data_IF_625788960277
#
_entry.id   IF_625788960277
#
_cell.length_a   1.000
_cell.length_b   1.000
_cell.length_c   1.000
_cell.angle_alpha   90.00
_cell.angle_beta   90.00
_cell.angle_gamma   90.00
#
_symmetry.space_group_name_H-M   'P 1'
#
loop_
_entity.id
_entity.type
_entity.pdbx_description
1 polymer ?
#
# COMPACT_ATOMS: atom_id res chain seq x y z
N UNK A 1 38.78 7.59 -37.79
CA UNK A 1 37.87 8.81 -37.65
C UNK A 1 36.55 7.92 -36.70
N UNK A 2 36.99 8.83 -35.15
CA UNK A 2 36.85 7.92 -33.60
C UNK A 2 35.11 8.62 -33.26
N UNK A 3 33.66 8.51 -33.71
CA UNK A 3 32.77 8.38 -33.43
C UNK A 3 32.29 8.95 -31.84
N UNK A 4 32.53 10.35 -31.24
CA UNK A 4 32.15 10.57 -29.87
C UNK A 4 30.74 10.36 -29.79
N UNK A 5 30.14 9.28 -29.33
CA UNK A 5 28.88 9.19 -28.62
C UNK A 5 28.94 9.97 -27.47
N UNK A 6 27.98 11.40 -27.85
CA UNK A 6 27.51 12.01 -26.77
C UNK A 6 26.57 11.29 -25.77
N UNK A 7 26.34 10.75 -25.09
CA UNK A 7 25.99 10.02 -24.29
C UNK A 7 24.97 11.52 -22.98
N UNK A 8 23.68 12.05 -23.18
CA UNK A 8 22.98 12.56 -22.18
C UNK A 8 23.00 12.18 -20.84
N UNK A 9 23.26 12.91 -20.35
CA UNK A 9 23.97 12.21 -18.57
C UNK A 9 22.21 11.41 -18.00
N UNK A 10 21.31 11.79 -18.84
CA UNK A 10 19.70 11.96 -17.94
C UNK A 10 18.70 11.14 -19.35
N UNK A 11 19.43 10.27 -20.02
CA UNK A 11 18.35 9.52 -20.76
C UNK A 11 17.21 8.90 -19.35
N UNK A 12 16.36 9.04 -19.01
CA UNK A 12 15.51 8.15 -18.32
C UNK A 12 15.20 6.66 -18.76
N UNK A 13 16.43 5.90 -18.59
CA UNK A 13 16.21 4.29 -18.70
C UNK A 13 14.77 3.75 -18.56
N UNK A 14 13.92 3.55 -18.91
CA UNK A 14 12.58 3.20 -18.21
C UNK A 14 12.96 1.53 -18.01
N UNK A 15 12.82 1.29 -16.56
CA UNK A 15 12.62 -0.08 -16.04
C UNK A 15 12.06 -1.01 -17.04
N UNK A 16 12.71 -1.99 -17.29
CA UNK A 16 11.75 -3.44 -17.75
C UNK A 16 10.65 -3.82 -16.78
N UNK A 17 9.54 -4.10 -17.56
CA UNK A 17 8.34 -4.93 -17.15
C UNK A 17 8.81 -5.60 -15.35
N UNK A 18 10.12 -5.94 -15.62
CA UNK A 18 9.99 -7.42 -14.62
C UNK A 18 10.99 -6.74 -13.64
N UNK A 19 11.40 -5.25 -13.31
CA UNK A 19 12.07 -4.55 -12.58
C UNK A 19 10.43 -4.30 -11.36
N UNK A 20 9.62 -3.51 -11.83
CA UNK A 20 8.26 -3.18 -11.27
C UNK A 20 8.32 -4.20 -10.45
N UNK A 21 8.50 -5.17 -10.59
CA UNK A 21 7.81 -6.68 -9.92
C UNK A 21 8.10 -6.29 -8.47
N UNK A 22 6.65 -5.85 -7.44
CA UNK A 22 6.97 -5.56 -5.94
C UNK A 22 6.76 -3.97 -5.61
N UNK A 23 5.74 -3.97 -4.86
CA UNK A 23 5.49 -2.69 -4.20
C UNK A 23 6.12 -1.47 -3.71
N UNK A 24 7.77 -2.11 -3.07
CA UNK A 24 8.53 -1.49 -3.02
C UNK A 24 9.70 -0.59 -4.06
N UNK A 25 9.11 -1.18 -5.02
CA UNK A 25 10.23 -1.11 -6.23
C UNK A 25 9.49 0.45 -7.29
N UNK A 26 8.03 0.41 -6.97
CA UNK A 26 7.08 1.23 -7.28
C UNK A 26 6.92 2.22 -6.82
N UNK A 27 7.35 3.04 -5.91
CA UNK A 27 7.67 3.95 -5.00
C UNK A 27 9.08 4.43 -4.99
N UNK A 28 10.09 4.09 -5.00
CA UNK A 28 11.55 4.43 -5.87
C UNK A 28 11.37 4.76 -7.42
N UNK A 29 10.44 3.92 -8.05
CA UNK A 29 10.69 4.64 -9.65
C UNK A 29 9.78 5.87 -9.42
N UNK A 30 8.15 6.29 -8.73
CA UNK A 30 7.81 7.49 -8.75
C UNK A 30 8.85 8.03 -8.31
N UNK A 31 9.04 8.24 -7.24
CA UNK A 31 10.34 9.27 -6.83
C UNK A 31 11.21 9.91 -7.51
N UNK A 32 11.86 8.97 -8.02
CA UNK A 32 12.76 9.52 -9.41
C UNK A 32 12.26 9.69 -10.23
N UNK A 33 11.64 9.26 -11.27
CA UNK A 33 10.17 9.80 -12.00
C UNK A 33 10.16 11.47 -11.37
N UNK A 34 9.38 11.82 -10.28
CA UNK A 34 9.54 12.90 -9.43
C UNK A 34 10.68 13.93 -9.53
N UNK A 35 11.66 13.04 -9.24
CA UNK A 35 12.73 14.13 -8.84
C UNK A 35 13.77 14.46 -10.10
N UNK A 36 13.39 13.57 -11.32
CA UNK A 36 13.61 13.94 -12.66
C UNK A 36 12.19 15.15 -12.92
N UNK A 37 11.59 14.77 -12.84
CA UNK A 37 10.51 16.10 -13.66
C UNK A 37 10.24 17.20 -12.44
N UNK A 38 11.06 17.53 -11.22
CA UNK A 38 10.95 18.79 -10.56
C UNK A 38 12.15 19.79 -11.53
N UNK A 39 13.03 19.21 -11.35
CA UNK A 39 14.45 20.33 -11.97
C UNK A 39 14.13 20.87 -13.38
N UNK A 40 12.84 19.70 -14.11
CA UNK A 40 12.48 20.51 -15.75
C UNK A 40 11.11 20.78 -15.80
N UNK A 41 10.83 21.98 -14.50
CA UNK A 41 9.64 22.14 -14.35
C UNK A 41 8.20 21.15 -14.89
N UNK A 42 9.01 20.21 -15.12
CA UNK A 42 7.48 18.98 -15.69
C UNK A 42 6.82 18.76 -14.19
N UNK A 43 7.02 18.50 -13.10
CA UNK A 43 6.02 18.00 -11.86
C UNK A 43 4.80 18.47 -12.29
N UNK A 44 4.48 19.84 -12.52
CA UNK A 44 2.91 20.50 -12.72
C UNK A 44 2.32 19.52 -13.85
N UNK A 45 2.74 18.55 -15.00
CA UNK A 45 2.22 18.35 -16.00
C UNK A 45 2.02 16.66 -15.58
N UNK A 46 2.93 15.68 -14.65
CA UNK A 46 2.48 14.81 -13.48
C UNK A 46 1.19 14.96 -13.01
N UNK A 47 1.22 15.73 -12.01
CA UNK A 47 0.49 16.20 -11.12
C UNK A 47 -1.05 16.64 -11.43
N UNK A 48 -1.06 17.04 -12.78
CA UNK A 48 -2.56 17.63 -14.05
C UNK A 48 -2.61 18.73 -13.50
N UNK A 49 -1.93 19.49 -13.13
CA UNK A 49 -1.77 21.12 -12.25
C UNK A 49 -1.58 21.95 -13.36
N UNK A 50 -1.01 21.46 -14.38
CA UNK A 50 -0.59 22.41 -15.67
C UNK A 50 -1.19 21.73 -16.43
N UNK A 51 -2.52 22.84 -16.63
CA UNK A 51 -3.62 22.44 -17.84
C UNK A 51 -2.88 23.42 -19.30
N UNK A 52 -3.32 22.65 -20.40
CA UNK A 52 -2.81 22.97 -21.73
C UNK A 52 -3.01 24.44 -22.01
N UNK A 53 -2.24 25.52 -22.44
CA UNK A 53 -2.59 26.75 -22.69
C UNK A 53 -3.76 26.75 -23.90
N UNK A 54 -5.00 27.51 -23.01
CA UNK A 54 -6.06 27.40 -24.48
C UNK A 54 -5.80 28.28 -25.38
N UNK A 55 -6.06 27.68 -26.60
CA UNK A 55 -5.66 28.39 -27.70
C UNK A 55 -5.88 29.64 -27.70
N UNK A 56 -4.80 30.67 -27.96
CA UNK A 56 -5.30 32.52 -27.45
C UNK A 56 -6.63 32.82 -28.31
N UNK A 57 -6.99 33.84 -28.02
CA UNK A 57 -8.17 34.56 -28.77
C UNK A 57 -7.19 35.00 -30.21
N UNK A 58 -8.15 35.05 -31.17
CA UNK A 58 -7.98 35.40 -32.81
C UNK A 58 -7.39 36.96 -32.26
N UNK A 59 -6.36 37.04 -33.26
CA UNK A 59 -5.39 38.56 -33.13
C UNK A 59 -6.08 39.41 -33.52
N UNK A 60 -6.21 40.70 -32.24
CA UNK A 60 -7.12 41.50 -32.55
C UNK A 60 -6.43 42.81 -33.02
N UNK A 61 -6.85 43.81 -34.11
CA UNK A 61 -5.67 44.59 -34.79
C UNK A 61 -4.95 45.39 -34.04
N UNK A 62 -3.96 45.92 -34.30
CA UNK A 62 -2.92 47.05 -34.10
C UNK A 62 -3.12 48.19 -33.27
N UNK A 63 -3.21 48.44 -31.76
CA UNK A 63 -3.15 49.72 -30.93
C UNK A 63 -1.68 50.56 -31.62
N UNK A 64 -2.21 51.82 -31.63
CA UNK A 64 -0.94 53.10 -31.47
C UNK A 64 0.09 52.86 -31.14
N UNK A 65 1.09 53.21 -31.50
CA UNK A 65 2.57 52.75 -30.89
C UNK A 65 2.64 53.57 -29.85
N UNK A 66 2.51 52.36 -29.09
CA UNK A 66 3.13 52.36 -27.17
C UNK A 66 5.05 52.52 -27.34
N UNK A 67 5.76 53.65 -27.01
CA UNK A 67 6.74 53.34 -25.98
C UNK A 67 7.79 52.00 -25.60
N UNK A 68 9.45 51.57 -25.97
CA UNK A 68 9.57 50.08 -26.04
C UNK A 68 9.94 50.34 -24.63
N UNK A 69 8.95 49.19 -23.98
CA UNK A 69 9.43 48.66 -22.75
C UNK A 69 10.98 48.22 -22.68
N UNK A 70 11.51 48.48 -21.34
CA UNK A 70 12.71 48.06 -21.38
C UNK A 70 12.35 46.20 -21.26
N UNK A 71 13.47 45.08 -20.96
CA UNK A 71 13.25 44.08 -20.48
C UNK A 71 13.30 43.81 -19.24
N UNK A 72 11.98 43.43 -19.45
CA UNK A 72 11.62 42.75 -17.71
C UNK A 72 12.61 41.48 -17.43
N UNK A 73 13.57 41.07 -16.63
CA UNK A 73 13.96 39.66 -16.19
C UNK A 73 12.95 38.97 -15.35
N UNK A 74 12.16 38.27 -16.21
CA UNK A 74 11.42 37.34 -15.32
C UNK A 74 12.16 36.30 -15.07
N UNK A 75 11.36 35.42 -13.70
CA UNK A 75 11.99 34.14 -13.48
C UNK A 75 11.44 33.31 -14.19
N UNK A 76 12.79 32.38 -14.69
CA UNK A 76 12.49 31.41 -15.82
C UNK A 76 11.03 30.12 -15.56
N UNK A 77 10.99 30.24 -13.70
CA UNK A 77 9.28 29.58 -13.62
C UNK A 77 7.94 30.19 -13.69
N UNK A 78 8.14 31.49 -13.68
CA UNK A 78 6.67 31.80 -13.61
C UNK A 78 5.42 31.84 -14.79
N UNK A 79 5.68 31.99 -15.54
CA UNK A 79 4.88 31.97 -16.89
C UNK A 79 4.36 30.61 -17.77
N UNK A 80 2.86 30.41 -17.75
CA UNK A 80 2.17 29.59 -18.64
C UNK A 80 3.11 29.33 -20.00
N UNK A 81 3.67 28.28 -20.22
CA UNK A 81 4.45 28.12 -21.32
C UNK A 81 3.53 28.58 -22.58
N UNK A 82 4.68 29.33 -23.22
CA UNK A 82 4.16 29.81 -24.69
C UNK A 82 3.50 28.42 -25.36
N UNK A 83 2.38 28.94 -26.57
CA UNK A 83 1.88 28.02 -27.31
C UNK A 83 3.24 26.86 -28.03
N UNK A 84 4.38 27.50 -28.36
CA UNK A 84 5.34 27.41 -29.15
C UNK A 84 6.71 26.10 -28.40
N UNK A 85 6.71 26.39 -26.87
CA UNK A 85 7.25 26.17 -25.98
C UNK A 85 6.54 24.45 -25.53
N UNK A 86 4.62 24.93 -25.61
CA UNK A 86 4.47 23.85 -25.46
C UNK A 86 4.51 22.48 -26.14
N UNK A 87 4.20 22.99 -27.24
CA UNK A 87 4.01 22.34 -28.64
C UNK A 87 5.77 21.37 -29.14
N UNK A 88 6.60 22.01 -28.68
CA UNK A 88 8.35 21.50 -28.46
C UNK A 88 8.31 20.76 -27.29
N UNK A 89 7.99 21.16 -26.41
CA UNK A 89 8.51 20.33 -24.98
C UNK A 89 6.83 19.04 -25.43
N UNK A 90 5.90 19.50 -25.64
CA UNK A 90 4.86 18.33 -26.00
C UNK A 90 5.17 17.68 -27.64
N UNK A 91 5.95 18.02 -27.99
CA UNK A 91 6.55 17.51 -29.38
C UNK A 91 7.78 16.37 -29.20
N UNK A 92 8.27 16.54 -28.27
CA UNK A 92 9.31 15.58 -28.07
C UNK A 92 8.87 14.61 -26.40
N UNK A 93 7.53 15.05 -25.70
CA UNK A 93 6.82 14.56 -25.44
C UNK A 93 5.12 14.02 -25.98
N UNK A 94 5.73 13.95 -27.41
CA UNK A 94 4.42 13.93 -28.27
C UNK A 94 4.20 12.56 -27.92
N UNK A 95 2.88 12.24 -27.12
CA UNK A 95 1.48 11.86 -27.53
C UNK A 95 0.86 11.92 -26.43
N UNK A 96 -0.56 11.77 -26.32
CA UNK A 96 -1.74 11.59 -25.46
C UNK A 96 -1.14 10.09 -25.02
N UNK A 97 0.03 9.32 -25.67
CA UNK A 97 0.22 8.28 -25.59
C UNK A 97 0.82 8.42 -23.87
N UNK A 98 1.70 9.39 -23.38
CA UNK A 98 2.32 9.71 -22.02
C UNK A 98 1.37 9.39 -21.06
N UNK A 99 0.75 10.68 -21.23
CA UNK A 99 -0.04 10.40 -19.65
C UNK A 99 -1.43 9.44 -20.02
N UNK A 100 -1.82 8.72 -21.32
CA UNK A 100 -2.78 7.75 -20.89
C UNK A 100 -1.80 6.65 -20.50
N UNK A 101 -0.39 6.21 -20.66
CA UNK A 101 0.74 5.23 -20.10
C UNK A 101 0.56 5.34 -18.42
N UNK A 102 0.83 7.15 -18.72
CA UNK A 102 0.46 7.03 -16.68
C UNK A 102 -0.22 6.35 -16.17
N UNK A 103 -1.70 6.78 -16.88
CA UNK A 103 -3.11 6.69 -16.40
C UNK A 103 -3.26 5.17 -16.15
N UNK A 104 -2.88 4.54 -17.29
CA UNK A 104 -2.83 2.70 -17.67
C UNK A 104 -1.73 2.06 -16.41
N UNK A 105 -0.86 2.90 -16.35
CA UNK A 105 0.00 2.10 -15.35
C UNK A 105 0.03 2.40 -13.89
N UNK A 106 -0.70 3.22 -13.33
CA UNK A 106 -1.66 3.40 -12.27
C UNK A 106 -2.56 2.40 -12.32
N UNK A 107 -3.66 2.60 -12.92
CA UNK A 107 -4.83 1.75 -13.07
C UNK A 107 -4.34 0.28 -12.90
N UNK A 108 -2.89 0.03 -13.75
CA UNK A 108 -2.70 -1.55 -13.52
C UNK A 108 -1.92 -1.43 -11.78
N UNK A 109 -1.10 -0.57 -11.67
CA UNK A 109 -0.81 -1.09 -10.19
C UNK A 109 -1.87 -0.85 -8.98
N UNK A 110 -2.92 0.21 -9.42
CA UNK A 110 -3.89 -0.15 -8.27
C UNK A 110 -4.59 -1.22 -8.17
N UNK A 111 -4.91 -1.95 -9.43
CA UNK A 111 -5.34 -3.19 -9.70
C UNK A 111 -4.74 -4.31 -9.05
N UNK A 112 -3.12 -4.40 -9.35
CA UNK A 112 -2.30 -5.61 -9.12
C UNK A 112 -2.42 -5.26 -7.36
N UNK A 113 -2.35 -4.17 -6.63
CA UNK A 113 -1.97 -3.67 -5.45
C UNK A 113 -3.25 -4.53 -4.61
N UNK A 114 -4.69 -4.07 -5.03
CA UNK A 114 -5.83 -4.45 -4.68
C UNK A 114 -6.11 -5.59 -5.05
N UNK A 115 -5.61 -6.56 -5.77
CA UNK A 115 -5.80 -8.06 -6.00
C UNK A 115 -4.72 -8.38 -4.67
N UNK A 116 -3.44 -7.98 -4.33
CA UNK A 116 -2.50 -8.49 -3.59
C UNK A 116 -3.24 -8.28 -2.09
N UNK A 117 -4.06 -6.84 -1.90
CA UNK A 117 -4.35 -6.79 -0.66
C UNK A 117 -5.37 -7.98 -0.73
N UNK A 118 -6.16 -7.94 -1.45
CA UNK A 118 -7.54 -8.90 -1.49
C UNK A 118 -6.83 -10.51 -0.96
N UNK A 119 -5.78 -10.80 -1.34
CA UNK A 119 -5.07 -12.58 -1.82
C UNK A 119 -4.56 -12.50 -0.26
N UNK A 120 -4.01 -11.25 0.25
CA UNK A 120 -3.47 -11.35 1.89
C UNK A 120 -4.21 -11.23 2.61
N UNK A 121 -5.42 -10.71 2.47
CA UNK A 121 -6.54 -10.97 3.61
C UNK A 121 -7.10 -12.22 3.43
N UNK A 122 -7.62 -13.04 2.89
CA UNK A 122 -8.08 -14.31 2.44
C UNK A 122 -7.66 -15.27 3.41
N UNK A 123 -6.49 -15.48 3.57
CA UNK A 123 -5.74 -16.32 4.86
C UNK A 123 -6.61 -15.87 6.23
N UNK A 124 -6.13 -14.46 6.51
CA UNK A 124 -7.19 -14.15 7.52
C UNK A 124 -8.77 -14.27 7.94
N UNK A 125 -9.69 -13.98 6.57
CA UNK A 125 -10.79 -14.62 6.97
C UNK A 125 -10.89 -15.93 7.05
N UNK A 126 -10.30 -17.00 6.41
CA UNK A 126 -9.99 -18.15 6.55
C UNK A 126 -9.68 -18.82 7.84
N UNK A 127 -9.19 -17.96 8.65
CA UNK A 127 -8.47 -18.46 9.87
C UNK A 127 -9.30 -18.69 10.97
N UNK A 128 -9.29 -19.99 11.02
CA UNK A 128 -10.30 -20.52 12.05
C UNK A 128 -10.08 -21.29 13.46
N UNK A 129 -10.39 -20.57 14.64
CA UNK A 129 -9.80 -20.85 16.01
C UNK A 129 -10.61 -22.26 16.02
N UNK A 130 -9.52 -23.50 16.18
CA UNK A 130 -10.11 -24.75 17.07
C UNK A 130 -10.14 -25.46 17.80
N UNK A 131 -10.99 -25.69 18.75
CA UNK A 131 -11.16 -25.93 19.79
C UNK A 131 -10.04 -26.84 20.40
N UNK A 132 -9.42 -26.81 21.39
CA UNK A 132 -8.49 -27.10 22.11
C UNK A 132 -7.19 -26.65 21.77
N UNK A 133 -7.25 -26.15 20.94
CA UNK A 133 -5.76 -25.07 20.93
C UNK A 133 -6.04 -23.83 21.88
N UNK A 134 -4.73 -23.98 22.94
CA UNK A 134 -5.05 -22.56 23.71
C UNK A 134 -5.19 -21.55 23.07
N UNK A 135 -5.62 -20.37 23.59
CA UNK A 135 -6.12 -19.09 23.07
C UNK A 135 -4.40 -18.10 22.44
N UNK A 136 -3.65 -18.32 23.24
CA UNK A 136 -2.12 -17.61 22.97
C UNK A 136 -1.62 -18.32 21.44
N UNK A 137 -1.65 -19.55 21.47
CA UNK A 137 -1.15 -19.89 20.47
C UNK A 137 -2.48 -19.35 18.69
N UNK A 138 -3.27 -19.71 18.89
CA UNK A 138 -4.35 -19.08 18.07
C UNK A 138 -4.16 -17.51 17.83
N UNK A 139 -3.96 -16.70 18.78
CA UNK A 139 -3.47 -15.17 18.50
C UNK A 139 -1.84 -15.04 18.24
N UNK A 140 -1.10 -15.84 18.33
CA UNK A 140 -0.03 -15.69 17.62
C UNK A 140 0.09 -15.69 16.68
N UNK A 141 -0.54 -16.90 16.11
CA UNK A 141 -0.49 -17.47 14.16
C UNK A 141 -1.52 -16.43 13.68
N UNK A 142 -2.63 -15.50 14.38
CA UNK A 142 -3.62 -14.50 13.45
C UNK A 142 -2.44 -13.22 13.20
N UNK A 143 -1.48 -13.11 14.73
CA UNK A 143 -0.65 -11.84 14.36
C UNK A 143 0.25 -11.61 13.43
N UNK A 144 1.03 -13.21 13.34
CA UNK A 144 1.80 -13.34 12.25
C UNK A 144 1.11 -13.02 10.34
N UNK A 145 -0.57 -13.91 10.72
CA UNK A 145 -0.90 -13.06 9.16
C UNK A 145 -0.90 -11.79 8.89
N UNK A 146 -1.35 -11.14 10.41
CA UNK A 146 -1.56 -9.35 10.31
C UNK A 146 -0.20 -8.65 9.63
N UNK A 147 0.63 -9.44 10.27
CA UNK A 147 2.27 -8.64 9.65
C UNK A 147 2.95 -9.39 8.13
N UNK A 148 2.16 -10.27 7.84
CA UNK A 148 2.24 -10.51 6.65
C UNK A 148 1.56 -9.92 5.65
N UNK A 149 0.45 -9.74 6.33
CA UNK A 149 -0.55 -8.37 5.52
C UNK A 149 0.01 -6.68 5.58
N UNK A 150 0.54 -6.43 6.60
CA UNK A 150 1.64 -5.25 6.73
C UNK A 150 2.61 -4.85 5.64
N UNK A 151 3.35 -6.44 5.40
CA UNK A 151 4.38 -6.20 4.54
C UNK A 151 4.00 -5.67 3.22
N UNK A 152 2.89 -6.07 2.78
CA UNK A 152 2.08 -5.72 1.31
C UNK A 152 1.67 -4.31 1.61
N UNK A 153 1.41 -3.41 2.21
CA UNK A 153 0.65 -2.65 2.51
C UNK A 153 -0.70 -2.38 2.96
N UNK A 154 -1.22 -3.80 3.17
CA UNK A 154 -2.53 -4.23 3.47
C UNK A 154 -3.21 -3.94 4.94
N UNK A 155 -3.60 -2.71 4.74
CA UNK A 155 -4.42 -2.06 6.50
C UNK A 155 -5.28 -3.49 7.21
N UNK A 156 -5.13 -3.87 8.08
CA UNK A 156 -5.85 -4.63 8.67
C UNK A 156 -6.48 -4.35 10.28
N UNK A 157 -8.06 -3.84 10.45
CA UNK A 157 -7.95 -3.06 11.89
C UNK A 157 -8.38 -4.33 12.63
N UNK A 158 -8.55 -3.30 13.69
CA UNK A 158 -8.79 -4.37 15.21
C UNK A 158 -10.62 -5.06 15.04
N UNK A 159 -10.90 -3.91 14.46
CA UNK A 159 -11.90 -4.63 13.89
C UNK A 159 -12.41 -5.95 12.86
N UNK A 160 -11.62 -5.94 11.95
CA UNK A 160 -11.47 -6.87 11.25
C UNK A 160 -11.21 -8.23 11.87
N UNK A 161 -10.03 -7.66 12.53
CA UNK A 161 -9.37 -9.31 13.50
C UNK A 161 -10.77 -9.50 14.57
N UNK A 162 -11.29 -8.53 15.30
CA UNK A 162 -12.45 -8.73 16.30
C UNK A 162 -13.79 -9.85 15.65
N UNK A 163 -14.15 -9.04 14.36
CA UNK A 163 -15.53 -9.64 13.34
C UNK A 163 -14.96 -11.23 13.02
N UNK A 164 -13.57 -11.45 12.81
CA UNK A 164 -12.88 -12.79 11.96
C UNK A 164 -12.77 -13.56 13.31
N UNK A 165 -12.44 -13.29 14.79
CA UNK A 165 -12.48 -14.41 15.70
C UNK A 165 -13.35 -14.90 16.55
N UNK A 166 -14.42 -13.78 16.42
CA UNK A 166 -16.04 -13.82 16.87
C UNK A 166 -16.76 -14.63 15.76
N UNK A 167 -16.62 -15.12 14.14
CA UNK A 167 -17.12 -15.51 13.41
C UNK A 167 -16.20 -16.84 13.23
N UNK A 168 -15.72 -17.09 13.69
CA UNK A 168 -14.77 -18.38 13.72
C UNK A 168 -14.82 -19.20 14.95
N UNK A 169 -15.82 -18.74 15.88
CA UNK A 169 -16.27 -19.68 16.73
C UNK A 169 -17.18 -20.62 16.96
N UNK A 170 -16.93 -21.88 17.31
CA UNK A 170 -17.88 -22.71 17.60
C UNK A 170 -19.11 -22.57 18.12
N UNK A 171 -20.01 -23.21 18.50
CA UNK A 171 -20.92 -23.46 19.48
C UNK A 171 -20.83 -23.26 20.72
N UNK A 172 -19.81 -24.18 21.09
CA UNK A 172 -19.62 -24.63 22.47
C UNK A 172 -18.85 -22.63 23.13
N UNK A 173 -18.24 -21.90 22.48
CA UNK A 173 -17.86 -20.91 22.58
C UNK A 173 -18.88 -19.09 22.38
N UNK A 174 -20.19 -20.01 22.16
CA UNK A 174 -20.64 -18.41 22.15
C UNK A 174 -20.96 -17.58 23.21
N UNK A 175 -20.98 -18.32 24.64
CA UNK A 175 -20.73 -17.71 25.71
C UNK A 175 -19.57 -16.24 25.25
N UNK A 176 -18.87 -16.30 24.75
CA UNK A 176 -17.66 -15.47 24.41
C UNK A 176 -18.78 -14.48 23.66
N UNK A 177 -19.21 -14.55 23.01
CA UNK A 177 -20.49 -13.24 21.77
C UNK A 177 -21.22 -12.38 22.79
N UNK A 178 -21.70 -13.28 23.94
CA UNK A 178 -22.74 -12.77 24.77
C UNK A 178 -22.04 -12.30 25.68
N UNK A 179 -20.49 -11.83 26.69
CA UNK A 179 -20.28 -11.31 27.52
C UNK A 179 -19.31 -10.20 27.25
N UNK A 180 -18.55 -10.73 25.97
CA UNK A 180 -17.55 -10.08 25.07
C UNK A 180 -17.66 -9.14 23.80
N UNK A 181 -18.60 -9.45 23.25
CA UNK A 181 -18.98 -8.86 21.94
C UNK A 181 -18.49 -7.02 21.77
N UNK A 182 -18.91 -6.71 22.90
CA UNK A 182 -18.53 -5.03 22.67
C UNK A 182 -17.07 -4.58 23.03
N UNK A 183 -16.39 -5.12 23.41
CA UNK A 183 -14.86 -5.30 23.66
C UNK A 183 -14.25 -4.77 22.44
N UNK A 184 -13.32 -4.29 22.37
CA UNK A 184 -12.30 -4.11 21.63
C UNK A 184 -11.38 -4.92 21.34
N UNK A 185 -10.88 -5.24 20.31
CA UNK A 185 -9.82 -6.51 20.19
C UNK A 185 -8.46 -6.89 21.38
N UNK A 186 -7.75 -5.82 21.63
CA UNK A 186 -6.69 -5.75 22.28
C UNK A 186 -7.31 -6.74 23.62
N UNK A 187 -8.39 -5.97 24.00
CA UNK A 187 -8.95 -5.76 25.40
C UNK A 187 -9.82 -7.72 25.57
N UNK A 188 -10.51 -8.15 24.39
CA UNK A 188 -11.12 -8.89 23.84
C UNK A 188 -9.84 -10.35 24.34
N UNK A 189 -8.83 -9.97 23.62
CA UNK A 189 -7.73 -11.25 23.84
C UNK A 189 -7.01 -11.31 24.93
N UNK A 190 -6.90 -10.28 26.15
CA UNK A 190 -6.37 -9.92 27.11
C UNK A 190 -7.35 -10.98 28.26
N UNK A 191 -8.51 -10.92 28.47
CA UNK A 191 -9.54 -11.59 28.86
C UNK A 191 -9.82 -13.09 28.52
N UNK A 192 -9.69 -12.88 27.14
CA UNK A 192 -9.31 -14.58 26.84
C UNK A 192 -8.20 -15.28 27.24
N UNK A 193 -7.11 -14.93 27.01
CA UNK A 193 -5.53 -14.93 27.52
C UNK A 193 -6.14 -15.79 29.24
N UNK A 194 -6.48 -14.33 29.88
CA UNK A 194 -6.29 -14.66 31.00
C UNK A 194 -7.54 -15.72 31.67
N UNK A 195 -8.63 -15.98 30.63
CA UNK A 195 -9.48 -17.22 31.39
C UNK A 195 -8.43 -18.52 31.16
N UNK A 196 -7.88 -18.49 29.82
CA UNK A 196 -7.46 -19.81 29.75
C UNK A 196 -5.96 -20.26 30.92
N UNK A 197 -5.69 -19.74 31.66
CA UNK A 197 -4.48 -19.63 32.18
C UNK A 197 -5.23 -19.79 34.14
N UNK A 198 -6.64 -19.19 33.88
CA UNK A 198 -7.47 -19.58 35.26
C UNK A 198 -8.20 -20.96 35.16
N UNK A 199 -8.66 -21.70 33.59
CA UNK A 199 -9.29 -22.81 33.31
C UNK A 199 -8.04 -24.02 33.90
N UNK A 200 -6.23 -23.41 33.01
CA UNK A 200 -5.19 -24.45 33.07
C UNK A 200 -5.23 -24.31 35.12
N UNK A 201 -4.76 -23.44 35.78
CA UNK A 201 -5.02 -23.48 37.05
C UNK A 201 -5.73 -24.24 37.50
N UNK A 202 -7.03 -24.54 37.63
CA UNK A 202 -7.78 -25.41 38.07
C UNK A 202 -7.65 -26.42 37.64
N UNK A 203 -7.35 -27.21 36.62
CA UNK A 203 -7.20 -28.57 36.16
C UNK A 203 -5.56 -29.38 37.12
N UNK A 204 -5.27 -28.37 37.53
CA UNK A 204 -3.53 -28.74 37.83
C UNK A 204 -3.84 -28.49 39.71
N UNK A 205 -4.93 -29.46 39.73
CA UNK A 205 -5.56 -29.31 41.54
C UNK A 205 -4.02 -30.77 42.07
N UNK A 206 -3.74 -30.57 43.24
CA UNK A 206 -2.70 -31.58 44.13
C UNK A 206 -3.57 -32.90 43.91
N UNK A 207 -4.14 -33.57 43.40
CA UNK A 207 -4.82 -35.16 43.20
C UNK A 207 -4.89 -35.87 42.49
N UNK A 208 -3.57 -36.38 41.99
CA UNK A 208 -3.45 -38.04 41.95
C UNK A 208 -1.94 -38.33 41.88
N UNK A 209 -1.33 -38.11 42.86
CA UNK A 209 0.00 -39.19 43.13
C UNK A 209 -0.56 -40.47 42.55
N UNK A 210 -0.26 -41.17 41.50
CA UNK A 210 -0.17 -42.56 40.82
C UNK A 210 0.01 -43.01 41.64
N UNK A 211 -1.19 -43.66 42.23
CA UNK A 211 -1.22 -45.63 43.11
C UNK A 211 -0.51 -46.40 41.97
N UNK A 212 0.84 -46.31 42.36
CA UNK A 212 1.95 -47.40 41.24
C UNK A 212 1.42 -48.74 41.63
N UNK A 213 0.35 -49.20 40.81
CA UNK A 213 -0.21 -51.02 40.66
C UNK A 213 0.89 -51.44 40.19
N UNK A 214 1.62 -52.03 41.29
CA UNK A 214 2.50 -52.60 41.44
C UNK A 214 2.20 -54.17 41.19
N UNK A 215 1.83 -54.88 39.62
CA UNK A 215 1.77 -55.80 39.23
C UNK A 215 2.54 -57.00 39.41
N UNK A 216 2.58 -57.50 40.59
CA UNK A 216 3.70 -58.86 40.87
C UNK A 216 3.11 -60.13 39.56
N UNK A 217 3.93 -60.36 39.22
CA UNK A 217 3.73 -61.25 38.15
C UNK A 217 4.89 -62.64 38.69
N UNK A 218 4.03 -63.81 39.31
CA UNK A 218 4.49 -64.69 39.95
C UNK A 218 4.46 -65.69 38.54
N UNK A 219 6.08 -66.12 37.54
CA UNK A 219 5.66 -67.16 37.10
C UNK A 219 7.30 -67.63 36.82
#
# INVERSE_FOLDING_TARGET
MSSSSTSLPNLITFLEDRQLIGLSNWAVFCDHLKSVAHPTGLNGHLDGIITAPAAGPAPVPPAPAAAPAMPINMPINSQNPSLKEWELCNGCLADMKSHRMWTTLIGVYETTSAAAQSLTKEPIHKFKYIPGIPYEEYFQQLESLQKAASNVSCTVTNEDLQSQFLTSLSPDHLWILQNHSSHTYPKLKCMLLKYDMMVESSITGPNTSPVANALATTG
#
